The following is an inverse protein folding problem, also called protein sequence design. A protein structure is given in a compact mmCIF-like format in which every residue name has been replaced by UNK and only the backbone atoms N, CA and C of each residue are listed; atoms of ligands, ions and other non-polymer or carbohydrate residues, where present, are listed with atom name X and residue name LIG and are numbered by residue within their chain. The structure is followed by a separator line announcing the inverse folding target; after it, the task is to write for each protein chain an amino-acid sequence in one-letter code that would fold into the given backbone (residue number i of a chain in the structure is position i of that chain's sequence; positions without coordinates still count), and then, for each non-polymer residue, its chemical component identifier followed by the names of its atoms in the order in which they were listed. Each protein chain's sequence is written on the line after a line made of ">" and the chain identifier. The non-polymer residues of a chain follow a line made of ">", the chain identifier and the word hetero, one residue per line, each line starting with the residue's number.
data_IF_607225773026
#
_entry.id   IF_607225773026
#
_cell.length_a   1.000
_cell.length_b   1.000
_cell.length_c   1.000
_cell.angle_alpha   90.00
_cell.angle_beta   90.00
_cell.angle_gamma   90.00
#
_symmetry.space_group_name_H-M   'P 1'
#
loop_
_entity.id
_entity.type
_entity.pdbx_description
1 polymer ?
#
# COMPACT_ATOMS: atom_id res chain seq x y z
N UNK A 1 -21.50 -10.08 14.27
CA UNK A 1 -21.47 -9.93 12.72
C UNK A 1 -19.92 -9.49 12.78
N UNK A 2 -18.89 -10.69 12.04
CA UNK A 2 -17.87 -10.72 11.77
C UNK A 2 -17.44 -9.63 10.76
N UNK A 3 -16.67 -8.88 10.75
CA UNK A 3 -16.10 -8.16 10.11
C UNK A 3 -15.51 -8.63 9.19
N UNK A 4 -15.83 -8.20 7.23
CA UNK A 4 -14.70 -9.03 6.59
C UNK A 4 -13.47 -8.73 6.78
N UNK A 5 -12.23 -9.63 5.98
CA UNK A 5 -11.71 -9.60 5.88
C UNK A 5 -10.39 -8.19 5.85
N UNK A 6 -11.22 -7.39 4.66
CA UNK A 6 -10.78 -6.26 3.94
C UNK A 6 -10.90 -5.08 5.04
N UNK A 7 -12.34 -5.25 6.05
CA UNK A 7 -12.42 -4.02 7.26
C UNK A 7 -11.44 -4.40 8.49
N UNK A 8 -11.29 -5.29 8.48
CA UNK A 8 -10.65 -5.52 9.64
C UNK A 8 -8.94 -5.24 9.32
N UNK A 9 -8.83 -5.24 7.99
CA UNK A 9 -7.01 -5.03 7.64
C UNK A 9 -7.18 -3.64 7.94
N UNK A 10 -8.16 -2.59 7.20
CA UNK A 10 -8.06 -1.23 7.31
C UNK A 10 -8.33 -0.93 8.30
N UNK A 11 -8.13 -1.37 9.51
CA UNK A 11 -8.63 -0.63 10.51
C UNK A 11 -7.26 -1.03 11.38
N UNK A 12 -6.20 -1.89 11.16
CA UNK A 12 -4.75 -2.46 12.06
C UNK A 12 -3.55 -2.06 10.75
N UNK A 13 -3.79 -1.46 9.61
CA UNK A 13 -2.66 -0.85 8.51
C UNK A 13 -2.01 0.20 9.52
N UNK A 14 -2.91 1.36 9.24
CA UNK A 14 -2.10 2.51 10.00
C UNK A 14 -1.03 2.04 10.91
N UNK A 15 -1.71 1.54 12.44
CA UNK A 15 -1.01 1.05 13.53
C UNK A 15 0.11 0.40 13.37
N UNK A 16 0.14 -0.46 11.82
CA UNK A 16 1.48 -1.63 11.67
C UNK A 16 2.52 -0.99 10.99
N UNK A 17 1.40 -0.07 10.02
CA UNK A 17 2.49 1.05 9.45
C UNK A 17 3.63 2.00 10.36
N UNK A 18 2.67 2.88 11.40
CA UNK A 18 3.62 3.56 12.28
C UNK A 18 4.28 3.17 12.99
N UNK A 19 4.36 1.43 12.88
CA UNK A 19 4.98 0.93 14.31
C UNK A 19 6.19 0.29 13.33
N UNK A 20 6.44 -0.02 11.82
CA UNK A 20 7.24 -0.32 10.92
C UNK A 20 8.53 1.03 10.61
N UNK A 21 7.69 1.91 10.30
CA UNK A 21 7.99 3.03 9.60
C UNK A 21 8.01 4.27 10.12
N UNK A 22 7.45 4.74 10.76
CA UNK A 22 6.73 5.64 11.65
C UNK A 22 8.01 7.21 12.13
N UNK A 23 9.24 6.44 11.84
CA UNK A 23 10.35 6.93 11.80
C UNK A 23 10.85 7.87 11.28
N UNK A 24 10.94 7.26 9.77
CA UNK A 24 10.91 7.84 8.78
C UNK A 24 9.89 8.22 7.46
N UNK A 25 8.48 8.08 7.77
CA UNK A 25 7.60 8.15 7.02
C UNK A 25 6.33 8.60 7.41
N UNK A 26 5.79 9.71 6.85
CA UNK A 26 4.33 9.93 7.29
C UNK A 26 3.63 8.91 5.99
N UNK A 27 2.28 8.48 6.86
CA UNK A 27 1.12 7.49 6.10
C UNK A 27 0.56 8.48 5.62
N UNK A 28 0.49 8.86 3.95
CA UNK A 28 -0.62 9.51 3.57
C UNK A 28 -2.05 8.68 3.01
N UNK A 29 -1.87 7.61 2.84
CA UNK A 29 -3.01 6.79 2.60
C UNK A 29 -2.52 5.95 1.82
N UNK A 30 -3.92 4.99 1.62
CA UNK A 30 -4.28 3.17 1.49
C UNK A 30 -5.30 3.30 1.21
N UNK A 31 -5.07 2.21 -0.07
CA UNK A 31 -6.66 1.84 -0.43
C UNK A 31 -6.61 0.16 -1.07
N UNK A 32 -7.48 -0.35 -0.74
CA UNK A 32 -7.83 -1.58 -1.75
C UNK A 32 -7.11 -2.04 -2.71
N UNK A 33 -6.55 -3.31 -3.08
CA UNK A 33 -6.44 -3.24 -4.53
C UNK A 33 -7.21 -4.92 -5.07
N UNK A 34 -7.98 -4.63 -5.85
CA UNK A 34 -8.87 -5.62 -6.82
C UNK A 34 -7.46 -6.38 -7.57
N UNK A 35 -6.88 -7.22 -7.10
CA UNK A 35 -5.64 -7.93 -7.38
C UNK A 35 -6.68 -9.18 -7.89
N UNK A 36 -6.75 -10.02 -9.06
CA UNK A 36 -7.40 -10.83 -9.72
C UNK A 36 -6.49 -12.26 -9.29
N UNK A 37 -6.70 -13.16 -8.04
CA UNK A 37 -6.20 -14.42 -7.66
C UNK A 37 -4.68 -14.51 -7.46
N UNK A 38 -4.51 -15.25 -6.22
CA UNK A 38 -3.50 -15.96 -5.44
C UNK A 38 -2.69 -15.33 -4.65
N UNK A 39 -2.26 -14.31 -4.89
CA UNK A 39 -1.11 -13.54 -3.69
C UNK A 39 -1.17 -12.21 -3.25
N UNK A 40 -2.13 -12.39 -2.21
CA UNK A 40 -1.73 -11.95 -0.74
C UNK A 40 -2.11 -10.21 -0.32
N UNK A 41 -1.96 -10.03 -1.40
CA UNK A 41 -1.45 -8.16 -1.44
C UNK A 41 -2.69 -6.85 -1.59
N UNK A 42 -3.54 -7.02 -0.47
CA UNK A 42 -4.60 -6.19 -0.55
C UNK A 42 -4.70 -5.10 -0.18
N UNK A 43 -3.32 -4.22 -0.32
CA UNK A 43 -3.71 -2.65 -0.35
C UNK A 43 -2.39 -2.23 -0.78
N UNK A 44 -2.25 -0.56 -1.46
CA UNK A 44 -1.60 0.14 -1.64
C UNK A 44 -1.26 1.22 -0.64
N UNK A 45 -0.17 1.33 0.11
CA UNK A 45 0.04 2.00 1.24
C UNK A 45 0.99 3.33 0.35
N UNK A 46 0.73 4.52 0.29
CA UNK A 46 1.22 5.76 0.26
C UNK A 46 2.16 6.17 1.20
N UNK A 47 3.43 6.40 1.53
CA UNK A 47 3.77 7.20 2.37
C UNK A 47 4.54 8.54 2.05
N UNK A 48 4.65 9.68 2.85
CA UNK A 48 5.65 10.82 2.70
C UNK A 48 7.21 10.42 3.41
N UNK A 49 8.43 10.96 3.11
CA UNK A 49 9.56 10.91 3.53
C UNK A 49 9.68 12.36 4.02
N UNK A 50 10.78 12.72 4.73
CA UNK A 50 10.95 13.96 5.35
C UNK A 50 11.95 14.84 3.99
N UNK A 51 12.44 14.59 3.54
CA UNK A 51 12.66 15.27 2.18
C UNK A 51 12.09 15.53 1.60
N UNK A 52 10.32 15.08 0.92
CA UNK A 52 9.30 15.65 0.28
C UNK A 52 9.38 14.44 -1.13
N UNK A 53 9.69 13.02 -0.78
CA UNK A 53 9.49 12.33 -1.82
C UNK A 53 8.83 11.47 -0.98
N UNK A 54 8.16 10.16 -2.42
CA UNK A 54 6.98 9.47 -1.83
C UNK A 54 7.01 8.28 -2.26
N UNK A 55 6.89 7.08 -1.29
CA UNK A 55 6.95 5.37 -1.27
C UNK A 55 5.69 4.99 -1.22
N UNK A 56 5.45 4.02 -1.42
CA UNK A 56 4.60 2.24 -1.96
C UNK A 56 5.34 1.58 -1.51
N UNK A 57 4.43 0.57 -0.75
CA UNK A 57 4.52 -0.45 -0.32
C UNK A 57 3.15 -1.06 -0.53
N UNK A 58 3.01 -2.41 -0.63
CA UNK A 58 1.67 -3.62 -0.78
C UNK A 58 1.42 -3.93 1.04
N UNK A 59 0.30 -3.93 1.05
CA UNK A 59 0.19 -4.88 2.30
C UNK A 59 -0.59 -5.95 2.70
N UNK A 60 -0.09 -7.03 3.22
CA UNK A 60 -0.96 -8.26 3.19
C UNK A 60 -1.42 -8.50 4.62
N UNK A 61 -2.98 -8.36 4.26
CA UNK A 61 -3.84 -8.34 6.09
C UNK A 61 -3.90 -9.75 6.15
N UNK A 62 -3.51 -10.69 5.46
CA UNK A 62 -3.80 -12.42 5.97
C UNK A 62 -2.53 -12.54 6.13
N UNK A 63 -1.45 -12.42 6.38
CA UNK A 63 0.15 -12.40 6.71
C UNK A 63 0.97 -11.29 7.69
N UNK A 64 -0.37 -10.04 7.69
CA UNK A 64 0.19 -9.04 8.73
C UNK A 64 1.41 -8.43 7.91
N UNK A 65 1.86 -8.30 6.84
CA UNK A 65 2.93 -8.18 6.93
C UNK A 65 2.88 -6.97 5.32
N UNK A 66 4.10 -6.26 5.55
CA UNK A 66 4.39 -5.44 4.52
C UNK A 66 5.22 -6.16 2.88
N UNK A 67 4.92 -5.66 2.05
CA UNK A 67 5.76 -6.68 0.50
C UNK A 67 6.82 -5.13 0.65
N UNK A 68 7.25 -5.71 -0.67
CA UNK A 68 8.47 -4.70 -0.99
C UNK A 68 7.93 -3.22 -1.67
N UNK A 69 8.77 -2.14 -1.17
CA UNK A 69 8.63 -0.85 -1.07
C UNK A 69 9.35 -0.53 -2.47
N UNK A 70 8.09 0.48 -3.11
CA UNK A 70 9.20 1.63 -4.09
C UNK A 70 9.39 2.85 -3.87
N UNK A 71 10.82 3.03 -3.68
CA UNK A 71 10.76 4.63 -3.01
C UNK A 71 11.33 5.41 -4.43
N UNK A 72 11.03 7.06 -3.57
CA UNK A 72 11.95 7.88 -4.73
C UNK A 72 10.31 8.60 -5.70
N UNK A 73 9.51 7.94 -4.70
CA UNK A 73 8.00 8.67 -6.15
C UNK A 73 8.03 10.11 -6.21
N UNK A 74 7.47 10.67 -7.37
CA UNK A 74 7.06 12.16 -7.10
C UNK A 74 5.53 12.19 -6.58
N UNK A 75 5.15 13.47 -6.04
CA UNK A 75 4.27 13.61 -5.30
C UNK A 75 2.66 13.34 -6.76
N UNK A 76 3.00 13.57 -8.27
CA UNK A 76 1.87 13.13 -8.92
C UNK A 76 1.56 11.41 -9.04
N UNK A 77 3.31 11.78 -8.93
CA UNK A 77 2.75 9.73 -9.15
C UNK A 77 2.20 8.98 -8.07
N UNK A 78 2.55 9.52 -6.74
CA UNK A 78 1.86 9.21 -5.38
C UNK A 78 0.75 9.50 -5.60
N UNK A 79 -0.05 10.26 -5.84
CA UNK A 79 -1.78 11.08 -6.18
C UNK A 79 -2.18 10.02 -7.29
N UNK A 80 -1.53 9.52 -8.16
CA UNK A 80 -2.39 9.00 -9.40
C UNK A 80 -2.46 7.10 -8.48
N UNK A 81 -1.29 7.27 -7.91
CA UNK A 81 -1.58 5.19 -7.12
C UNK A 81 -2.52 5.60 -6.35
N UNK A 82 -3.17 6.48 -5.17
CA UNK A 82 -4.62 6.58 -4.51
C UNK A 82 -5.84 6.97 -4.97
N UNK A 83 -5.62 7.36 -6.85
CA UNK A 83 -6.94 7.97 -7.14
C UNK A 83 -7.64 6.72 -8.25
N UNK A 84 -6.58 6.16 -9.21
CA UNK A 84 -6.71 4.79 -10.04
C UNK A 84 -7.52 3.74 -9.66
N UNK A 85 -8.52 3.73 -10.15
CA UNK A 85 -9.54 2.55 -9.28
C UNK A 85 -9.19 1.03 -9.23
N UNK A 86 -8.58 0.47 -10.64
CA UNK A 86 -7.96 -0.37 -10.49
C UNK A 86 -6.38 -0.57 -10.36
N UNK A 87 -5.44 -0.11 -9.26
CA UNK A 87 -4.02 -1.21 -9.95
C UNK A 87 -3.96 -2.25 -10.19
N UNK A 88 -4.21 -2.83 -11.41
CA UNK A 88 -3.84 -3.81 -11.88
C UNK A 88 -2.31 -3.73 -12.01
N UNK A 89 -1.39 -4.69 -10.86
CA UNK A 89 -0.19 -4.77 -11.80
C UNK A 89 -0.28 -5.44 -13.25
N UNK A 90 0.37 -4.65 -14.06
CA UNK A 90 0.04 -5.40 -15.75
C UNK A 90 1.46 -6.69 -15.25
N UNK A 91 1.41 -7.48 -15.48
CA UNK A 91 2.27 -8.69 -15.67
C UNK A 91 3.64 -7.83 -16.79
N UNK A 92 4.36 -7.99 -15.88
CA UNK A 92 6.05 -7.20 -16.51
C UNK A 92 5.96 -8.59 -18.34
N UNK A 93 5.85 -7.67 -19.02
CA UNK A 93 6.12 -7.89 -20.34
C UNK A 93 7.36 -8.62 -20.21
N UNK A 94 7.72 -9.25 -19.71
CA UNK A 94 9.00 -9.97 -20.40
C UNK A 94 8.98 -10.47 -21.75
N UNK A 95 10.43 -9.12 -22.89
CA UNK A 95 10.07 -9.31 -24.09
C UNK A 95 10.74 -10.96 -24.31
#
# INVERSE_FOLDING_TARGET
>A
MSATPLTLAAATLPAAFVANFGDRFELIGFRPMTAVAADSYLFVVIARRADGTFAKWTYNATAGGFGSGHYDLELRRALELMIEPTYSLRPAVTS
#
